data_IF_047213317318
#
_entry.id   IF_047213317318
#
_cell.length_a   1.000
_cell.length_b   1.000
_cell.length_c   1.000
_cell.angle_alpha   90.00
_cell.angle_beta   90.00
_cell.angle_gamma   90.00
#
_symmetry.space_group_name_H-M   'P 1'
#
loop_
_entity.id
_entity.type
_entity.pdbx_description
1 polymer ?
#
# COMPACT_ATOMS: atom_id res chain seq x y z
N UNK A 1 -7.39 -12.40 -19.14
CA UNK A 1 -7.55 -11.73 -17.87
C UNK A 1 -7.34 -12.32 -16.65
N UNK A 2 -6.03 -11.07 -16.04
CA UNK A 2 -5.20 -11.63 -14.78
C UNK A 2 -5.36 -10.30 -13.89
N UNK A 3 -5.21 -10.85 -12.46
CA UNK A 3 -5.02 -9.92 -11.68
C UNK A 3 -3.10 -9.68 -11.00
N UNK A 4 -2.88 -8.97 -11.01
CA UNK A 4 -1.35 -8.77 -10.39
C UNK A 4 -1.17 -7.89 -9.29
N UNK A 5 -0.92 -8.11 -8.03
CA UNK A 5 -0.35 -7.26 -7.37
C UNK A 5 -0.27 -8.11 -6.16
N UNK A 6 0.86 -7.28 -4.87
CA UNK A 6 1.14 -8.12 -4.12
C UNK A 6 0.41 -8.43 -3.31
N UNK A 7 0.57 -9.69 -2.19
CA UNK A 7 -0.51 -10.17 -1.19
C UNK A 7 -0.05 -8.76 0.24
N UNK A 8 -1.55 -9.52 0.53
CA UNK A 8 -1.99 -8.51 2.06
C UNK A 8 -2.66 -6.80 1.36
N UNK A 9 -3.59 -7.07 2.28
CA UNK A 9 -4.30 -5.56 1.82
C UNK A 9 -4.01 -4.64 2.75
N UNK A 10 -4.26 -3.36 2.56
CA UNK A 10 -3.68 -2.32 4.10
C UNK A 10 -4.71 -1.14 3.28
N UNK A 11 -5.09 -0.28 4.13
CA UNK A 11 -5.50 1.19 3.53
C UNK A 11 -3.84 2.15 3.57
N UNK A 12 -4.64 3.72 2.69
CA UNK A 12 -3.24 4.47 2.76
C UNK A 12 -2.59 4.72 4.17
N UNK A 13 -3.67 4.71 4.80
CA UNK A 13 -3.12 4.96 6.40
C UNK A 13 -2.14 3.79 6.35
N UNK A 14 -2.57 3.02 6.39
CA UNK A 14 -1.13 1.55 6.86
C UNK A 14 -0.26 1.63 6.55
N UNK A 15 0.03 1.49 4.84
CA UNK A 15 0.62 1.74 4.23
C UNK A 15 1.95 2.64 4.26
N UNK A 16 1.30 4.12 4.35
CA UNK A 16 2.32 5.50 4.85
C UNK A 16 2.73 5.05 6.54
N UNK A 17 2.72 4.48 7.22
CA UNK A 17 2.75 4.06 8.77
C UNK A 17 4.11 3.11 8.56
N UNK A 18 3.66 1.90 7.64
CA UNK A 18 4.77 1.20 7.43
C UNK A 18 5.68 1.66 7.07
N UNK A 19 5.70 2.58 5.55
CA UNK A 19 6.67 2.78 4.85
C UNK A 19 7.40 3.44 5.59
N UNK A 20 7.06 4.75 6.61
CA UNK A 20 7.07 5.55 7.80
C UNK A 20 8.28 4.80 8.98
N UNK A 21 8.01 3.58 8.86
CA UNK A 21 8.56 2.54 10.22
C UNK A 21 9.48 2.02 9.54
N UNK A 22 9.80 1.79 7.97
CA UNK A 22 11.03 1.11 7.44
C UNK A 22 11.66 1.98 7.01
N UNK A 23 11.34 3.16 6.66
CA UNK A 23 12.52 4.34 6.33
C UNK A 23 13.37 5.09 7.25
N UNK A 24 12.38 4.97 8.88
CA UNK A 24 12.94 5.55 9.75
C UNK A 24 12.95 6.99 10.17
N UNK A 25 11.64 6.99 9.56
CA UNK A 25 10.75 8.32 9.42
C UNK A 25 10.04 9.34 10.43
N UNK A 26 10.56 10.05 11.70
CA UNK A 26 9.81 10.66 12.66
C UNK A 26 8.74 11.83 12.51
N UNK A 27 7.87 11.40 11.42
CA UNK A 27 6.65 12.49 11.17
C UNK A 27 5.21 11.51 11.48
N UNK A 28 4.67 12.59 12.37
CA UNK A 28 3.26 11.59 12.99
C UNK A 28 2.60 11.82 11.55
N UNK A 29 1.43 10.41 11.48
CA UNK A 29 0.91 9.74 10.82
C UNK A 29 -1.04 9.91 11.36
N UNK A 30 -1.63 10.87 10.69
CA UNK A 30 -3.00 11.12 11.07
C UNK A 30 -3.77 10.60 10.42
N UNK A 31 -4.79 9.64 11.16
CA UNK A 31 -5.70 8.92 9.75
C UNK A 31 -7.17 10.29 9.65
N UNK A 32 -6.76 9.61 8.29
CA UNK A 32 -8.16 10.96 8.00
C UNK A 32 -9.16 10.07 7.02
N UNK A 33 -10.63 10.58 7.37
CA UNK A 33 -11.82 10.26 6.19
C UNK A 33 -11.30 10.60 4.65
N UNK A 34 -11.55 9.54 3.99
CA UNK A 34 -11.93 10.45 2.27
C UNK A 34 -12.33 11.65 2.15
N UNK A 35 -13.77 11.65 2.98
CA UNK A 35 -14.45 12.86 2.60
C UNK A 35 -13.81 14.17 2.81
N UNK A 36 -12.70 14.32 3.88
CA UNK A 36 -11.85 15.45 4.36
C UNK A 36 -10.69 16.14 2.99
N UNK A 37 -11.06 15.10 1.90
CA UNK A 37 -9.50 15.36 0.88
C UNK A 37 -10.65 15.31 -0.17
N UNK A 38 -11.68 15.81 -0.56
CA UNK A 38 -12.78 15.37 -1.96
C UNK A 38 -11.98 15.18 -3.29
N UNK A 39 -11.88 14.47 -3.72
CA UNK A 39 -11.77 14.50 -5.71
C UNK A 39 -12.63 14.69 -6.30
N UNK A 40 -12.57 15.43 -7.80
CA UNK A 40 -13.91 14.73 -8.56
C UNK A 40 -14.30 13.61 -9.13
N UNK A 41 -13.16 12.98 -8.73
CA UNK A 41 -13.01 11.41 -9.10
C UNK A 41 -13.37 10.44 -7.95
N UNK A 42 -14.54 9.76 -8.36
CA UNK A 42 -14.99 8.48 -6.96
C UNK A 42 -13.91 7.86 -7.24
N UNK A 43 -13.36 7.49 -5.49
CA UNK A 43 -12.68 6.70 -5.20
C UNK A 43 -13.31 5.45 -4.75
N UNK A 44 -13.41 3.87 -4.95
CA UNK A 44 -13.68 3.03 -4.54
C UNK A 44 -13.14 2.77 -3.05
N UNK A 45 -14.10 1.99 -2.20
CA UNK A 45 -13.60 1.79 -0.96
C UNK A 45 -13.33 1.36 -0.34
N UNK A 46 -12.84 -0.32 -1.63
CA UNK A 46 -11.88 -1.48 -1.49
C UNK A 46 -11.50 -1.58 -3.05
N UNK A 47 -10.07 -2.01 -3.51
CA UNK A 47 -9.56 -1.99 -4.34
C UNK A 47 -8.53 -3.09 -4.48
N UNK A 48 -8.60 -4.33 -3.88
CA UNK A 48 -7.62 -5.34 -3.43
C UNK A 48 -8.32 -6.19 -4.45
N UNK A 49 -7.17 -6.52 -4.72
CA UNK A 49 -7.62 -7.66 -6.24
C UNK A 49 -7.56 -9.07 -5.42
N UNK A 50 -8.02 -9.72 -5.95
CA UNK A 50 -7.44 -11.61 -5.62
C UNK A 50 -7.24 -12.31 -6.88
N UNK A 51 -6.44 -12.32 -7.12
CA UNK A 51 -5.25 -13.58 -8.02
C UNK A 51 -5.94 -14.71 -8.00
N UNK A 52 -6.46 -14.78 -9.06
CA UNK A 52 -7.40 -16.67 -8.91
C UNK A 52 -6.53 -17.68 -9.72
N UNK A 53 -5.61 -16.85 -10.79
CA UNK A 53 -5.22 -17.87 -12.08
C UNK A 53 -3.76 -17.92 -11.45
N UNK A 54 -2.88 -17.48 -10.81
CA UNK A 54 -1.71 -17.64 -10.76
C UNK A 54 -1.42 -17.52 -9.21
N UNK A 55 0.03 -18.51 -8.96
CA UNK A 55 0.32 -18.42 -7.40
C UNK A 55 0.37 -17.08 -6.86
N UNK A 56 0.17 -17.20 -5.16
CA UNK A 56 0.02 -15.89 -4.86
C UNK A 56 1.54 -14.90 -4.37
N UNK A 57 1.50 -13.78 -5.05
CA UNK A 57 2.88 -12.96 -5.17
C UNK A 57 2.95 -12.74 -3.79
N UNK A 58 4.30 -12.19 -3.74
CA UNK A 58 4.90 -11.50 -2.19
C UNK A 58 3.85 -10.85 -1.67
N UNK A 59 4.56 -10.80 -0.46
CA UNK A 59 3.96 -9.80 0.67
C UNK A 59 4.35 -8.47 0.38
N UNK A 60 2.98 -7.17 0.45
CA UNK A 60 3.60 -5.74 -0.07
C UNK A 60 4.75 -5.01 0.97
N UNK A 61 4.63 -5.56 1.94
CA UNK A 61 5.83 -5.30 2.89
C UNK A 61 7.39 -5.69 2.71
N UNK A 62 7.26 -6.65 1.97
CA UNK A 62 8.72 -7.35 1.58
C UNK A 62 8.96 -6.94 0.66
N UNK A 63 8.02 -6.48 -0.26
CA UNK A 63 8.41 -5.64 -1.38
C UNK A 63 8.70 -4.61 -1.38
N UNK A 64 7.86 -3.56 -0.63
CA UNK A 64 8.31 -2.13 -0.26
C UNK A 64 9.71 -2.26 0.48
N UNK A 65 9.71 -3.36 1.43
CA UNK A 65 11.64 -3.17 2.19
C UNK A 65 12.63 -3.43 0.93
N UNK A 66 12.61 -4.60 0.30
CA UNK A 66 13.13 -4.40 -1.13
C UNK A 66 13.10 -3.19 -2.07
N UNK A 67 12.30 -2.16 -1.79
CA UNK A 67 11.84 -1.02 -2.84
C UNK A 67 12.73 -0.62 -2.01
N UNK A 68 13.00 0.03 -0.79
CA UNK A 68 13.61 1.27 -0.04
C UNK A 68 14.90 0.40 0.00
N UNK A 69 15.72 -0.45 -0.50
CA UNK A 69 16.73 -1.04 -0.14
C UNK A 69 17.53 -0.60 -1.23
N UNK A 70 16.42 -0.67 -2.44
CA UNK A 70 16.86 -0.60 -3.75
C UNK A 70 17.16 1.13 -3.99
N UNK A 71 16.19 2.05 -3.57
CA UNK A 71 16.62 3.31 -3.85
C UNK A 71 17.57 4.04 -2.29
N UNK A 72 18.06 3.59 -1.78
CA UNK A 72 19.45 3.23 -0.97
C UNK A 72 20.71 3.49 -1.79
N UNK A 73 20.65 2.28 -2.84
CA UNK A 73 21.92 2.31 -3.86
C UNK A 73 22.40 3.28 -4.81
#
# INVERSE_FOLDING_TARGET
IFHVSNADACTWYEAVVELYKMAKLKTKVIPVSSDEFPRPAARPYVSSLINTKLNPMRSYKLALREYLKNIQK
#
